data_IF_160890787968
#
_entry.id   IF_160890787968
#
_cell.length_a   1.000
_cell.length_b   1.000
_cell.length_c   1.000
_cell.angle_alpha   90.00
_cell.angle_beta   90.00
_cell.angle_gamma   90.00
#
_symmetry.space_group_name_H-M   'P 1'
#
loop_
_entity.id
_entity.type
_entity.pdbx_description
1 polymer ?
#
# COMPACT_ATOMS: atom_id res chain seq x y z
N UNK A 1 -16.69 -16.77 -26.73
CA UNK A 1 -16.40 -16.19 -25.29
C UNK A 1 -16.55 -15.07 -25.26
N UNK A 2 -17.36 -14.24 -26.40
CA UNK A 2 -17.48 -12.99 -26.41
C UNK A 2 -18.35 -12.16 -25.00
N UNK A 3 -18.69 -13.22 -24.29
CA UNK A 3 -20.05 -12.69 -23.04
C UNK A 3 -19.23 -13.01 -21.64
N UNK A 4 -18.11 -13.79 -22.20
CA UNK A 4 -17.18 -13.71 -20.71
C UNK A 4 -16.59 -12.29 -19.63
N UNK A 5 -17.17 -12.67 -18.52
CA UNK A 5 -17.22 -12.10 -17.66
C UNK A 5 -16.37 -12.01 -16.85
N UNK A 6 -15.79 -13.06 -16.40
CA UNK A 6 -14.39 -13.83 -15.47
C UNK A 6 -13.68 -15.12 -15.78
N UNK A 7 -12.54 -14.40 -15.83
CA UNK A 7 -11.67 -15.42 -16.50
C UNK A 7 -10.36 -15.88 -15.18
N UNK A 8 -10.58 -17.47 -15.04
CA UNK A 8 -9.70 -17.45 -14.07
C UNK A 8 -9.06 -18.65 -14.59
N UNK A 9 -7.43 -18.29 -14.68
CA UNK A 9 -6.19 -19.33 -15.10
C UNK A 9 -5.74 -19.19 -14.34
N UNK A 10 -5.90 -19.26 -12.43
CA UNK A 10 -4.87 -19.51 -11.44
C UNK A 10 -4.32 -20.80 -11.63
N UNK A 11 -3.28 -20.97 -11.08
CA UNK A 11 -2.30 -22.12 -10.68
C UNK A 11 -2.07 -22.97 -12.03
N UNK A 12 -1.69 -22.22 -13.21
CA UNK A 12 -0.93 -22.89 -14.32
C UNK A 12 0.11 -22.70 -14.62
N UNK A 13 0.86 -22.58 -15.84
CA UNK A 13 2.56 -22.61 -16.20
C UNK A 13 2.50 -20.94 -16.94
N UNK A 14 1.34 -20.35 -17.15
CA UNK A 14 1.25 -18.92 -17.90
C UNK A 14 2.91 -18.46 -17.88
N UNK A 15 3.62 -18.16 -18.78
CA UNK A 15 4.52 -17.35 -18.50
C UNK A 15 4.27 -16.09 -19.63
N UNK A 16 3.76 -15.59 -20.02
CA UNK A 16 3.09 -14.30 -21.21
C UNK A 16 1.55 -14.38 -21.07
N UNK A 17 1.31 -13.07 -20.56
CA UNK A 17 0.22 -13.21 -20.84
C UNK A 17 -0.42 -12.88 -22.63
N UNK A 18 -1.31 -13.71 -23.28
CA UNK A 18 -1.97 -13.78 -24.53
C UNK A 18 -2.82 -14.10 -25.03
N UNK A 19 -3.60 -13.71 -26.09
CA UNK A 19 -4.59 -14.07 -26.69
C UNK A 19 -6.04 -13.39 -25.56
N UNK A 20 -5.84 -12.43 -24.89
CA UNK A 20 -6.86 -12.13 -24.15
C UNK A 20 -7.63 -10.85 -25.04
N UNK A 21 -7.62 -10.60 -26.74
CA UNK A 21 -7.64 -9.83 -26.85
C UNK A 21 -9.47 -10.12 -27.42
N UNK A 22 -9.86 -11.51 -27.66
CA UNK A 22 -11.19 -11.42 -27.74
C UNK A 22 -12.35 -11.01 -26.98
N UNK A 23 -11.85 -11.44 -25.33
CA UNK A 23 -13.18 -11.29 -24.01
C UNK A 23 -13.28 -10.10 -23.55
N UNK A 24 -13.74 -8.65 -24.75
CA UNK A 24 -13.68 -7.52 -24.44
C UNK A 24 -14.45 -7.11 -23.18
N UNK A 25 -15.88 -7.76 -23.12
CA UNK A 25 -16.55 -7.69 -21.70
C UNK A 25 -15.55 -8.32 -20.66
N UNK A 26 -14.91 -8.60 -20.59
CA UNK A 26 -14.20 -9.09 -19.12
C UNK A 26 -13.92 -8.48 -18.49
N UNK A 27 -14.34 -8.51 -17.12
CA UNK A 27 -14.16 -7.75 -15.69
C UNK A 27 -13.57 -7.94 -14.86
N UNK A 28 -13.33 -9.04 -14.67
CA UNK A 28 -12.47 -9.94 -13.79
C UNK A 28 -11.30 -11.17 -14.35
N UNK A 29 -10.03 -10.45 -13.96
CA UNK A 29 -8.87 -11.83 -14.52
C UNK A 29 -7.69 -12.22 -13.37
N UNK A 30 -7.95 -13.45 -13.58
CA UNK A 30 -7.03 -13.96 -12.46
C UNK A 30 -6.36 -15.02 -12.99
N UNK A 31 -4.61 -14.38 -12.67
CA UNK A 31 -3.62 -15.08 -12.91
C UNK A 31 -2.82 -15.61 -12.01
N UNK A 32 -3.56 -16.06 -10.93
CA UNK A 32 -2.87 -16.25 -9.32
C UNK A 32 -1.90 -17.52 -9.81
N UNK A 33 -0.59 -17.35 -9.20
CA UNK A 33 0.20 -18.79 -9.23
C UNK A 33 0.87 -19.00 -10.28
N UNK A 34 1.32 -18.52 -11.57
CA UNK A 34 1.99 -18.38 -12.99
C UNK A 34 3.24 -18.41 -12.72
N UNK A 35 3.84 -18.49 -13.88
CA UNK A 35 5.03 -17.88 -14.27
C UNK A 35 5.20 -16.46 -14.91
N UNK A 36 4.59 -15.37 -14.99
CA UNK A 36 4.22 -14.52 -15.18
C UNK A 36 5.65 -13.57 -15.38
N UNK A 37 6.09 -13.08 -16.17
CA UNK A 37 7.22 -11.95 -15.55
C UNK A 37 7.27 -10.84 -15.81
N UNK A 38 5.98 -10.36 -16.90
CA UNK A 38 5.74 -8.98 -17.71
C UNK A 38 4.34 -8.58 -17.35
N UNK A 39 3.76 -7.29 -17.32
CA UNK A 39 2.49 -7.07 -17.34
C UNK A 39 2.30 -6.55 -18.72
N UNK A 40 1.16 -7.16 -19.62
CA UNK A 40 1.87 -6.58 -21.02
C UNK A 40 0.51 -7.37 -21.69
N UNK A 41 0.05 -6.83 -22.44
CA UNK A 41 -1.21 -7.28 -24.14
C UNK A 41 -2.46 -6.77 -22.69
N UNK A 42 -2.64 -5.99 -22.15
CA UNK A 42 -3.96 -5.92 -21.07
C UNK A 42 -5.04 -4.61 -22.24
N UNK A 43 -3.93 -4.09 -23.46
CA UNK A 43 -5.13 -2.58 -23.38
C UNK A 43 -6.35 -2.97 -24.07
N UNK A 44 -6.44 -3.89 -24.67
CA UNK A 44 -7.97 -4.36 -24.80
C UNK A 44 -9.30 -4.50 -23.79
N UNK A 45 -8.78 -4.75 -22.77
CA UNK A 45 -9.73 -5.11 -21.15
C UNK A 45 -10.04 -4.03 -20.96
N UNK A 46 -10.84 -3.37 -21.62
CA UNK A 46 -11.22 -2.11 -21.42
C UNK A 46 -12.60 -1.81 -19.93
N UNK A 47 -13.02 -2.89 -19.89
CA UNK A 47 -14.22 -3.89 -18.77
C UNK A 47 -13.49 -3.96 -17.57
N UNK A 48 -12.26 -4.21 -17.51
CA UNK A 48 -11.90 -4.86 -16.45
C UNK A 48 -11.59 -4.00 -15.21
N UNK A 49 -12.19 -4.51 -14.19
CA UNK A 49 -12.29 -4.01 -13.09
C UNK A 49 -11.20 -4.26 -11.69
N UNK A 50 -11.17 -6.05 -11.85
CA UNK A 50 -9.89 -6.79 -11.05
C UNK A 50 -8.99 -7.28 -11.53
N UNK A 51 -7.81 -7.27 -11.73
CA UNK A 51 -6.73 -8.00 -12.15
C UNK A 51 -5.93 -8.60 -10.93
N UNK A 52 -5.63 -9.35 -10.70
CA UNK A 52 -5.10 -10.51 -10.11
C UNK A 52 -4.06 -11.34 -10.15
N UNK A 53 -2.80 -10.89 -10.44
CA UNK A 53 -1.25 -11.36 -10.86
C UNK A 53 -0.64 -11.56 -9.81
N UNK A 54 -0.92 -12.11 -8.76
CA UNK A 54 -0.52 -12.65 -6.93
C UNK A 54 0.62 -14.04 -7.69
N UNK A 55 1.49 -13.80 -6.72
CA UNK A 55 2.50 -15.41 -6.55
C UNK A 55 3.40 -15.24 -8.37
N UNK A 56 3.30 -14.59 -8.88
CA UNK A 56 4.21 -14.27 -10.60
C UNK A 56 5.24 -14.04 -10.31
N UNK A 57 6.19 -13.98 -11.11
CA UNK A 57 7.68 -14.33 -11.43
C UNK A 57 7.89 -12.29 -11.74
N UNK A 58 7.02 -11.36 -11.40
CA UNK A 58 6.72 -9.73 -12.27
C UNK A 58 8.21 -9.35 -10.97
N UNK A 59 8.99 -8.70 -12.04
CA UNK A 59 9.90 -7.75 -11.44
C UNK A 59 10.04 -6.32 -10.99
N UNK A 60 9.18 -5.56 -12.02
CA UNK A 60 9.04 -4.65 -12.60
C UNK A 60 7.68 -3.58 -13.09
N UNK A 61 6.94 -2.84 -12.57
CA UNK A 61 5.71 -2.41 -13.05
C UNK A 61 5.59 -1.32 -13.71
N UNK A 62 5.45 -0.83 -14.82
CA UNK A 62 4.99 -0.32 -15.41
C UNK A 62 4.11 0.26 -15.93
N UNK A 63 3.45 1.35 -14.57
CA UNK A 63 2.25 1.80 -14.76
C UNK A 63 1.55 2.64 -15.75
N UNK A 64 2.57 3.01 -16.80
CA UNK A 64 2.41 4.20 -17.93
C UNK A 64 1.92 3.08 -18.84
N UNK A 65 2.08 1.63 -18.78
CA UNK A 65 1.76 0.61 -19.70
C UNK A 65 0.84 0.59 -19.41
N UNK A 66 -0.10 0.27 -18.30
CA UNK A 66 -1.53 -0.28 -18.24
C UNK A 66 -2.46 0.87 -18.68
N UNK A 67 -2.75 0.53 -19.44
CA UNK A 67 -4.16 1.48 -20.03
C UNK A 67 -5.51 0.06 -19.38
N UNK A 68 -6.06 0.43 -18.30
CA UNK A 68 -7.09 0.06 -17.62
C UNK A 68 -8.50 0.62 -17.02
N UNK A 69 -8.79 1.52 -17.72
CA UNK A 69 -9.76 3.11 -17.67
C UNK A 69 -10.55 2.53 -16.29
N UNK A 70 -11.10 1.56 -16.46
CA UNK A 70 -11.96 0.61 -14.74
C UNK A 70 -11.42 0.21 -13.96
N UNK A 71 -9.99 -0.14 -14.15
CA UNK A 71 -9.49 -1.13 -12.90
C UNK A 71 -9.58 -0.39 -11.39
N UNK A 72 -10.10 -1.07 -10.72
CA UNK A 72 -10.58 -0.66 -9.09
C UNK A 72 -9.36 -1.53 -8.35
N UNK A 73 -9.29 -2.54 -8.79
CA UNK A 73 -8.33 -3.40 -7.30
C UNK A 73 -7.42 -3.93 -8.47
N UNK A 74 -6.05 -4.31 -8.10
CA UNK A 74 -5.12 -4.70 -8.68
C UNK A 74 -3.72 -5.13 -7.29
N UNK A 75 -4.14 -6.55 -7.54
CA UNK A 75 -2.95 -7.60 -6.90
C UNK A 75 -1.76 -8.02 -7.53
N UNK A 76 -0.65 -7.21 -7.02
CA UNK A 76 0.70 -7.70 -7.31
C UNK A 76 1.24 -8.19 -6.20
N UNK A 77 0.49 -8.95 -5.05
CA UNK A 77 1.49 -9.86 -3.82
C UNK A 77 2.52 -10.94 -4.39
N UNK A 78 3.22 -11.14 -3.60
CA UNK A 78 3.90 -12.74 -3.45
C UNK A 78 4.85 -12.42 -5.19
N UNK A 79 5.19 -11.30 -5.78
CA UNK A 79 5.91 -11.19 -6.85
C UNK A 79 7.55 -11.20 -6.47
N UNK A 80 8.70 -10.47 -7.22
CA UNK A 80 9.79 -10.47 -7.00
C UNK A 80 10.10 -8.39 -7.47
N UNK A 81 9.01 -7.92 -7.61
CA UNK A 81 9.27 -6.66 -7.92
C UNK A 81 9.56 -5.54 -7.37
N UNK A 82 11.10 -5.35 -7.48
CA UNK A 82 11.75 -4.44 -6.95
C UNK A 82 11.85 -2.75 -7.19
N UNK A 83 11.47 -2.55 -8.77
CA UNK A 83 10.90 -1.31 -9.14
C UNK A 83 9.46 -0.88 -9.69
N UNK A 84 8.77 0.23 -9.09
CA UNK A 84 7.75 0.60 -9.34
C UNK A 84 8.43 1.75 -10.55
N UNK A 85 8.40 1.56 -11.65
CA UNK A 85 8.56 2.81 -13.06
C UNK A 85 7.72 3.18 -13.59
N UNK A 86 8.34 4.76 -14.12
CA UNK A 86 7.64 5.02 -15.69
C UNK A 86 8.71 4.94 -15.98
N UNK A 87 9.12 4.40 -17.09
CA UNK A 87 10.43 4.81 -18.33
C UNK A 87 9.76 6.27 -18.73
N UNK A 88 10.16 7.20 -18.12
CA UNK A 88 9.67 8.19 -18.84
C UNK A 88 10.33 8.17 -20.51
N UNK A 89 9.39 7.87 -21.31
CA UNK A 89 9.08 8.14 -23.36
C UNK A 89 9.84 9.29 -23.00
N UNK A 90 10.73 10.49 -23.18
CA UNK A 90 10.94 11.81 -22.95
C UNK A 90 10.47 12.56 -24.30
N UNK A 91 10.13 11.09 -25.37
CA UNK A 91 9.74 12.02 -26.30
C UNK A 91 8.13 11.71 -26.95
N UNK A 92 7.34 11.11 -25.37
CA UNK A 92 5.90 11.08 -25.74
C UNK A 92 5.34 12.42 -24.65
N UNK A 93 4.69 13.51 -24.90
CA UNK A 93 4.51 14.22 -23.91
C UNK A 93 2.52 13.82 -23.26
N UNK A 94 2.04 12.51 -24.01
CA UNK A 94 1.09 12.15 -23.38
C UNK A 94 1.24 10.43 -22.84
N UNK A 95 2.07 10.98 -21.37
CA UNK A 95 2.05 9.84 -20.39
C UNK A 95 0.88 10.03 -19.38
N UNK A 96 -0.32 9.64 -20.16
CA UNK A 96 -1.44 9.38 -19.28
C UNK A 96 -1.34 8.13 -18.89
N UNK A 97 -1.35 7.90 -17.36
CA UNK A 97 -1.95 6.38 -16.58
C UNK A 97 -3.62 6.74 -16.55
N UNK A 98 -4.03 5.62 -16.92
CA UNK A 98 -5.66 5.13 -17.47
C UNK A 98 -5.83 4.12 -16.16
N UNK A 99 -5.12 4.38 -14.99
CA UNK A 99 -5.67 3.49 -13.70
C UNK A 99 -6.22 4.82 -12.81
N UNK A 100 -7.02 6.36 -13.49
CA UNK A 100 -7.82 6.74 -12.23
C UNK A 100 -8.88 5.93 -11.19
N UNK A 101 -9.46 4.81 -11.46
CA UNK A 101 -10.48 4.59 -11.08
C UNK A 101 -9.20 3.30 -10.29
N UNK A 102 -8.30 3.07 -9.61
CA UNK A 102 -7.70 2.36 -8.98
C UNK A 102 -7.99 2.57 -7.64
N UNK A 103 -8.86 1.89 -7.27
CA UNK A 103 -9.21 2.30 -5.24
C UNK A 103 -7.79 0.96 -4.46
N UNK A 104 -7.75 -0.07 -4.71
CA UNK A 104 -6.78 -0.47 -4.30
C UNK A 104 -5.63 -1.72 -4.76
N UNK A 105 -4.80 -1.32 -3.98
CA UNK A 105 -2.95 -1.68 -4.48
C UNK A 105 -2.77 -2.54 -3.71
N UNK A 106 -2.49 -3.61 -3.81
CA UNK A 106 -1.76 -4.32 -3.65
C UNK A 106 -0.55 -5.24 -3.96
N UNK A 107 1.11 -4.70 -3.42
CA UNK A 107 2.17 -4.70 -3.36
C UNK A 107 2.75 -5.71 -2.40
N UNK A 108 2.39 -6.18 -1.62
CA UNK A 108 2.95 -6.98 -0.40
C UNK A 108 3.75 -8.33 -0.62
N UNK A 109 4.37 -8.60 0.21
CA UNK A 109 5.30 -9.77 -0.26
C UNK A 109 6.47 -9.33 -1.39
N UNK A 110 7.01 -8.31 -1.53
CA UNK A 110 7.79 -7.70 -2.74
C UNK A 110 9.03 -7.50 -2.72
N UNK A 111 9.55 -7.11 -3.09
CA UNK A 111 11.30 -6.75 -3.04
C UNK A 111 11.57 -5.14 -2.96
N UNK A 112 10.38 -4.34 -2.65
CA UNK A 112 10.44 -2.68 -3.04
C UNK A 112 11.03 -2.28 -2.02
N UNK A 113 11.98 -1.87 -2.03
CA UNK A 113 12.95 -0.79 -1.48
C UNK A 113 12.54 0.97 -1.37
N UNK A 114 11.62 0.95 -2.90
CA UNK A 114 11.43 2.92 -2.21
C UNK A 114 10.59 2.88 -3.16
N UNK A 115 9.10 3.52 -2.05
CA UNK A 115 7.93 3.23 -3.03
C UNK A 115 7.93 4.82 -3.67
N UNK A 116 7.83 4.85 -4.84
CA UNK A 116 8.58 6.05 -5.94
C UNK A 116 7.00 5.59 -7.22
N UNK A 117 6.02 6.46 -7.08
CA UNK A 117 5.09 6.32 -7.98
C UNK A 117 5.15 7.84 -8.49
N UNK A 118 5.46 7.97 -10.17
CA UNK A 118 5.64 9.09 -10.65
C UNK A 118 4.26 9.68 -10.56
N UNK A 119 3.34 9.64 -11.02
CA UNK A 119 1.48 9.88 -11.34
C UNK A 119 0.32 9.42 -10.16
N UNK A 120 -0.38 10.74 -10.51
CA UNK A 120 -1.72 10.57 -9.41
C UNK A 120 -2.74 8.97 -10.21
N UNK A 121 -2.19 7.90 -9.25
CA UNK A 121 -3.46 7.46 -8.75
C UNK A 121 -4.11 7.57 -7.31
N UNK A 122 -4.83 8.80 -8.10
CA UNK A 122 -5.55 10.15 -6.83
C UNK A 122 -6.18 9.41 -6.50
N UNK A 123 -6.78 8.61 -6.77
CA UNK A 123 -8.02 7.60 -6.10
C UNK A 123 -8.15 6.24 -5.28
N UNK A 124 -6.53 6.48 -5.09
CA UNK A 124 -6.18 5.43 -4.53
C UNK A 124 -6.56 5.23 -2.87
N UNK A 125 -7.21 4.30 -2.33
CA UNK A 125 -8.09 4.62 -1.19
C UNK A 125 -7.11 3.45 0.12
N UNK A 126 -6.67 2.12 -0.64
CA UNK A 126 -5.88 1.08 0.41
C UNK A 126 -4.65 1.05 -0.43
N UNK A 127 -3.40 1.03 -0.08
CA UNK A 127 -2.58 0.10 -0.05
C UNK A 127 -2.08 -0.65 0.37
N UNK A 128 -1.48 -2.01 0.21
CA UNK A 128 -0.93 -2.63 1.02
C UNK A 128 0.47 -3.04 0.48
N UNK A 129 1.78 -2.62 1.31
CA UNK A 129 2.96 -2.60 0.66
C UNK A 129 3.68 -3.18 2.06
N UNK A 130 2.95 -4.22 2.56
CA UNK A 130 3.67 -4.78 3.55
C UNK A 130 4.74 -6.60 3.55
N UNK A 131 5.91 -6.34 4.00
CA UNK A 131 6.79 -7.41 3.52
C UNK A 131 7.73 -7.05 2.44
N UNK A 132 8.26 -6.18 2.44
CA UNK A 132 8.93 -5.60 1.58
C UNK A 132 10.22 -4.93 2.28
N UNK A 133 10.78 -4.42 1.49
CA UNK A 133 12.43 -3.72 1.53
C UNK A 133 11.93 -2.21 1.79
N UNK A 134 11.08 -1.23 1.98
CA UNK A 134 11.07 0.01 2.49
C UNK A 134 11.75 0.45 3.55
N UNK A 135 12.58 1.03 3.54
CA UNK A 135 13.16 1.89 4.58
C UNK A 135 12.96 3.58 5.00
N UNK A 136 11.99 3.78 4.11
CA UNK A 136 11.59 5.53 4.51
C UNK A 136 10.12 5.37 3.80
N UNK A 137 9.25 6.14 4.50
CA UNK A 137 8.20 6.81 4.17
C UNK A 137 8.23 8.19 2.90
N UNK A 138 8.09 7.76 1.89
CA UNK A 138 8.68 9.28 0.79
C UNK A 138 7.76 8.63 -0.37
N UNK A 139 7.44 10.22 -1.00
CA UNK A 139 7.12 10.40 -1.99
C UNK A 139 5.06 9.56 -2.12
N UNK A 140 4.67 10.51 -1.23
CA UNK A 140 3.12 9.80 -0.61
C UNK A 140 2.17 11.10 -0.92
N UNK A 141 2.60 12.24 -1.16
CA UNK A 141 1.97 13.18 -1.22
C UNK A 141 0.83 13.68 -2.20
N UNK A 142 0.56 12.98 -3.23
CA UNK A 142 -0.32 12.94 -4.14
C UNK A 142 -1.38 11.88 -3.73
N UNK A 143 -1.25 11.04 -2.55
CA UNK A 143 -2.13 9.82 -2.53
C UNK A 143 -3.43 10.57 -1.57
N UNK A 144 -3.97 11.79 -1.77
CA UNK A 144 -4.66 12.49 -0.90
C UNK A 144 -5.69 11.63 -0.55
N UNK A 145 -6.89 10.95 -1.28
CA UNK A 145 -7.62 9.79 -0.60
C UNK A 145 -7.45 8.47 -0.27
N UNK A 146 -6.09 8.24 0.22
CA UNK A 146 -5.70 7.23 1.50
C UNK A 146 -6.61 7.24 2.67
N UNK A 147 -7.36 6.03 2.51
CA UNK A 147 -7.72 5.52 3.89
C UNK A 147 -7.18 4.70 5.28
N UNK A 148 -6.42 3.89 3.98
CA UNK A 148 -5.74 2.47 4.59
C UNK A 148 -4.03 2.40 3.97
N UNK A 149 -3.60 2.13 4.91
CA UNK A 149 -1.90 2.55 4.38
C UNK A 149 -1.15 1.18 5.66
N UNK A 150 -0.96 -0.02 4.94
CA UNK A 150 -0.01 -0.95 5.27
C UNK A 150 1.59 -1.23 4.64
N UNK A 151 2.33 -0.65 5.84
CA UNK A 151 4.09 -0.98 5.74
C UNK A 151 4.25 -1.82 6.73
N UNK A 152 3.16 -2.41 6.94
CA UNK A 152 4.26 -3.70 8.05
C UNK A 152 5.46 -4.56 7.47
N UNK A 153 5.85 -5.05 8.11
CA UNK A 153 7.17 -5.55 7.79
C UNK A 153 8.30 -5.20 7.07
N UNK A 154 8.94 -4.00 7.25
CA UNK A 154 9.36 -3.46 6.49
C UNK A 154 10.90 -2.87 7.20
N UNK A 155 11.71 -2.08 6.68
CA UNK A 155 13.32 -1.83 6.96
C UNK A 155 12.96 -0.03 7.74
N UNK A 156 11.50 0.27 7.93
CA UNK A 156 11.49 1.84 7.83
C UNK A 156 11.85 2.59 9.35
N UNK A 157 12.66 3.03 9.35
CA UNK A 157 13.54 3.82 10.55
C UNK A 157 12.41 5.33 11.43
N UNK A 158 11.74 5.54 10.38
CA UNK A 158 11.45 6.95 10.92
C UNK A 158 9.43 7.01 10.50
N UNK A 159 8.65 7.66 11.23
CA UNK A 159 7.18 7.80 11.23
C UNK A 159 6.78 9.25 10.80
N UNK A 160 8.13 9.62 9.57
CA UNK A 160 7.67 11.07 8.79
C UNK A 160 6.73 10.83 7.23
N UNK A 161 6.96 12.15 6.67
CA UNK A 161 5.84 12.35 5.85
C UNK A 161 4.43 11.78 5.13
N UNK A 162 3.74 11.61 6.56
CA UNK A 162 2.46 11.27 6.30
C UNK A 162 1.57 12.47 6.52
N UNK A 163 2.10 13.91 6.24
CA UNK A 163 0.82 15.02 6.60
C UNK A 163 0.40 15.11 5.66
N UNK A 164 0.70 15.18 4.35
CA UNK A 164 -0.55 14.82 3.54
C UNK A 164 -1.53 13.83 3.47
N UNK A 165 -1.39 12.94 3.92
CA UNK A 165 -2.38 11.78 4.31
C UNK A 165 -3.42 11.71 4.72
N UNK A 166 -4.48 13.29 4.32
CA UNK A 166 -5.02 13.89 5.30
C UNK A 166 -6.82 12.95 5.87
N UNK A 167 -6.56 11.56 4.96
CA UNK A 167 -7.91 10.94 5.46
C UNK A 167 -7.49 9.63 5.87
N UNK A 168 -6.53 9.60 6.27
CA UNK A 168 -5.45 8.03 6.76
C UNK A 168 -6.25 7.76 8.28
N UNK A 169 -7.11 6.93 7.80
CA UNK A 169 -7.51 6.20 9.26
C UNK A 169 -7.06 5.20 9.66
N UNK A 170 -6.54 4.13 8.70
CA UNK A 170 -5.75 2.89 9.21
C UNK A 170 -4.41 3.15 8.92
N UNK A 171 -3.60 3.05 9.79
CA UNK A 171 -1.65 2.96 9.65
C UNK A 171 -1.60 1.43 10.34
N UNK A 172 -0.33 0.63 9.56
CA UNK A 172 0.38 -0.20 10.29
C UNK A 172 1.50 -0.25 9.69
N UNK A 173 2.36 -0.04 10.87
CA UNK A 173 3.69 0.31 10.66
C UNK A 173 4.41 -0.64 11.63
N UNK A 174 4.19 -2.10 12.10
CA UNK A 174 4.32 -3.23 12.88
C UNK A 174 5.27 -3.51 11.97
N UNK A 175 5.71 -4.19 12.86
CA UNK A 175 7.26 -5.03 12.88
C UNK A 175 8.35 -4.29 11.35
N UNK A 176 8.56 -3.07 12.10
CA UNK A 176 10.06 -1.91 11.92
C UNK A 176 10.74 -1.87 12.28
N UNK A 177 11.61 -0.46 12.25
CA UNK A 177 12.56 -0.04 13.20
C UNK A 177 13.01 0.91 13.44
N UNK A 178 11.51 1.32 13.41
CA UNK A 178 10.99 2.23 13.99
C UNK A 178 11.73 3.08 15.73
N UNK A 179 12.40 3.94 15.66
CA UNK A 179 13.09 4.26 17.09
C UNK A 179 12.05 5.26 17.91
N UNK A 180 11.44 5.69 17.19
CA UNK A 180 10.37 7.06 18.36
C UNK A 180 9.36 7.66 17.15
N UNK A 181 8.17 8.02 17.88
CA UNK A 181 7.37 8.71 16.97
C UNK A 181 6.39 10.03 17.72
N UNK A 182 6.03 11.27 17.15
CA UNK A 182 5.08 12.03 17.95
C UNK A 182 4.46 12.01 17.50
N UNK A 183 2.57 12.12 18.04
CA UNK A 183 1.32 12.14 17.50
C UNK A 183 1.58 13.61 17.56
N UNK A 184 1.38 14.10 16.06
CA UNK A 184 0.62 15.64 16.36
C UNK A 184 -0.66 15.39 15.18
N UNK A 185 -1.17 16.66 14.95
CA UNK A 185 -2.17 17.13 14.72
C UNK A 185 -2.28 16.47 13.34
N UNK A 186 -1.33 16.12 12.28
CA UNK A 186 -1.64 15.40 10.92
C UNK A 186 -2.32 13.76 11.65
N UNK A 187 -1.95 13.46 12.30
CA UNK A 187 -2.58 12.24 12.95
C UNK A 187 -3.90 12.15 13.47
N UNK A 188 -4.64 12.92 13.56
CA UNK A 188 -5.67 13.31 13.97
C UNK A 188 -7.21 12.50 13.43
N UNK A 189 -6.88 11.81 12.35
CA UNK A 189 -7.74 11.49 11.82
C UNK A 189 -7.66 9.44 12.27
N UNK A 190 -6.67 9.56 12.08
CA UNK A 190 -6.24 7.74 12.41
C UNK A 190 -7.00 7.52 13.79
N UNK A 191 -7.54 6.44 13.25
CA UNK A 191 -8.93 5.62 14.13
C UNK A 191 -8.13 4.17 14.43
N UNK A 192 -6.93 3.39 13.83
CA UNK A 192 -6.09 2.36 13.75
C UNK A 192 -4.73 2.59 13.42
N UNK A 193 -4.04 2.64 15.05
CA UNK A 193 -2.10 2.49 14.52
C UNK A 193 -1.88 1.39 15.69
N UNK A 194 -1.05 0.74 14.38
CA UNK A 194 -0.39 -0.93 15.11
C UNK A 194 1.34 -0.66 14.75
N UNK A 195 2.11 0.02 15.24
CA UNK A 195 3.40 0.06 15.55
C UNK A 195 3.99 -0.98 16.68
N UNK A 196 3.75 -2.17 16.87
CA UNK A 196 4.07 -3.28 17.73
C UNK A 196 5.12 -3.85 16.81
N UNK A 197 6.05 -4.42 17.42
CA UNK A 197 7.07 -5.02 16.95
C UNK A 197 8.04 -4.26 16.24
N UNK A 198 8.74 -2.99 16.94
CA UNK A 198 9.93 -1.96 16.77
C UNK A 198 10.94 -2.03 17.70
N UNK A 199 11.66 -0.98 17.36
CA UNK A 199 12.44 -0.06 18.73
C UNK A 199 12.29 0.53 19.30
N UNK A 200 10.57 1.35 19.68
CA UNK A 200 10.45 2.78 19.74
C UNK A 200 10.55 2.19 21.52
N UNK A 201 11.13 3.55 21.79
CA UNK A 201 11.89 3.94 23.28
C UNK A 201 11.29 5.59 23.65
N UNK A 202 10.97 6.22 22.63
CA UNK A 202 10.70 7.80 22.79
C UNK A 202 9.36 7.65 21.87
N UNK A 203 8.23 8.15 22.89
CA UNK A 203 7.08 8.23 22.16
C UNK A 203 6.16 9.27 23.11
N UNK A 204 5.91 10.24 22.08
CA UNK A 204 5.10 11.50 22.59
C UNK A 204 3.92 11.80 22.27
N UNK A 205 2.78 12.96 22.59
CA UNK A 205 2.24 13.35 21.99
C UNK A 205 1.52 14.74 22.17
N UNK A 206 1.17 15.10 20.97
CA UNK A 206 1.01 16.58 21.10
C UNK A 206 -0.24 16.79 21.83
N UNK A 207 0.24 17.93 23.01
CA UNK A 207 -0.62 18.52 24.33
C UNK A 207 -1.62 19.26 23.41
N UNK A 208 -0.95 20.09 22.58
CA UNK A 208 -2.05 20.81 21.91
C UNK A 208 -2.72 20.56 21.02
N UNK A 209 -3.18 19.30 21.01
CA UNK A 209 -4.11 18.95 19.75
C UNK A 209 -5.17 17.69 21.34
N UNK A 210 -6.29 18.75 20.85
CA UNK A 210 -7.39 18.42 21.68
C UNK A 210 -7.92 16.94 21.94
N UNK A 211 -7.81 16.46 20.96
CA UNK A 211 -8.49 15.02 20.33
C UNK A 211 -7.85 14.19 19.40
N UNK A 212 -7.87 13.00 19.86
CA UNK A 212 -7.47 11.95 18.46
C UNK A 212 -8.65 10.80 18.26
N UNK A 213 -8.87 10.69 16.88
CA UNK A 213 -9.91 9.94 17.15
C UNK A 213 -8.99 8.49 17.02
N UNK A 214 -8.32 8.31 17.48
CA UNK A 214 -7.60 6.53 18.03
C UNK A 214 -8.60 5.77 18.53
N UNK A 215 -9.17 4.87 18.31
CA UNK A 215 -9.67 3.61 18.94
C UNK A 215 -8.77 2.74 19.33
N UNK A 216 -8.08 2.21 18.64
CA UNK A 216 -6.92 0.99 18.23
C UNK A 216 -5.40 1.98 18.64
N UNK A 217 -4.52 1.32 19.60
CA UNK A 217 -3.06 1.45 19.72
C UNK A 217 -2.83 0.16 19.52
N UNK A 218 -1.22 -0.40 19.49
CA UNK A 218 -1.11 -1.53 19.62
C UNK A 218 1.09 -1.16 19.54
N UNK A 219 1.59 -1.05 20.50
CA UNK A 219 2.93 -0.85 20.86
C UNK A 219 3.47 -1.95 21.42
N UNK A 220 2.77 -3.07 21.12
CA UNK A 220 3.61 -4.28 21.62
C UNK A 220 4.89 -4.33 21.57
N UNK A 221 5.88 -5.23 22.31
CA UNK A 221 6.81 -5.35 21.93
C UNK A 221 7.88 -4.33 21.24
N UNK A 222 7.87 -3.33 22.23
CA UNK A 222 9.05 -2.10 22.09
C UNK A 222 9.75 -1.97 23.58
N UNK A 223 10.54 -0.88 23.16
CA UNK A 223 11.18 -0.81 24.46
C UNK A 223 10.69 0.71 25.28
N UNK A 224 9.77 0.76 25.38
CA UNK A 224 8.96 2.00 26.10
C UNK A 224 9.69 1.70 27.49
N UNK A 225 10.10 2.84 28.53
CA UNK A 225 10.21 2.83 30.16
C UNK A 225 8.87 3.70 31.10
N UNK A 226 8.49 4.98 29.88
CA UNK A 226 7.51 6.02 30.93
C UNK A 226 6.39 5.71 29.91
N UNK A 227 5.46 6.35 30.06
CA UNK A 227 4.36 6.26 28.99
C UNK A 227 3.49 7.88 29.97
N UNK A 228 3.51 9.05 29.47
CA UNK A 228 2.62 10.21 30.01
C UNK A 228 1.88 10.63 28.61
N UNK A 229 0.94 11.22 29.29
CA UNK A 229 -0.36 12.28 28.47
C UNK A 229 -0.93 11.69 27.71
N UNK A 230 -2.03 10.80 28.30
CA UNK A 230 -3.13 10.25 27.70
C UNK A 230 -4.11 10.88 27.44
N UNK A 231 -4.41 11.41 28.45
CA UNK A 231 -5.65 12.35 28.46
C UNK A 231 -6.37 12.93 26.67
N UNK A 232 -5.96 13.23 25.91
CA UNK A 232 -6.09 13.41 24.58
C UNK A 232 -6.36 12.57 23.68
N UNK A 233 -5.91 11.06 23.92
CA UNK A 233 -6.98 9.67 23.42
C UNK A 233 -8.05 9.22 24.10
N UNK A 234 -8.80 10.26 24.51
CA UNK A 234 -10.11 9.96 25.22
C UNK A 234 -11.18 8.75 24.36
N UNK A 235 -10.76 8.42 23.12
CA UNK A 235 -11.54 7.48 22.21
C UNK A 235 -10.88 6.51 22.43
N UNK A 236 -10.09 6.02 23.23
CA UNK A 236 -9.16 4.61 22.89
C UNK A 236 -9.78 3.88 23.48
N UNK A 237 -9.87 2.56 22.53
CA UNK A 237 -11.02 1.95 23.20
C UNK A 237 -9.58 0.12 23.57
N UNK A 238 -8.89 0.21 22.57
CA UNK A 238 -8.12 -1.05 22.71
C UNK A 238 -6.79 -0.37 22.53
N UNK A 239 -5.35 0.01 23.83
CA UNK A 239 -4.22 -0.23 24.01
C UNK A 239 -3.42 -1.19 24.48
N UNK A 240 -2.84 -1.88 23.44
CA UNK A 240 -1.70 -2.88 24.02
C UNK A 240 -0.10 -2.78 24.37
N UNK A 241 0.69 -2.61 25.20
CA UNK A 241 1.58 -2.25 25.52
C UNK A 241 2.30 -3.85 26.10
N UNK A 242 1.86 -4.87 25.64
CA UNK A 242 2.64 -5.77 26.18
C UNK A 242 4.15 -6.14 25.62
N UNK A 243 5.08 -6.60 26.33
CA UNK A 243 6.59 -6.71 26.44
C UNK A 243 7.15 -5.43 25.68
N UNK A 244 6.78 -4.27 27.19
CA UNK A 244 7.93 -3.05 26.91
C UNK A 244 8.58 -3.31 28.01
N UNK A 245 9.81 -2.11 28.75
CA UNK A 245 9.73 -2.26 29.59
C UNK A 245 9.62 -0.93 30.81
N UNK A 246 8.08 -0.94 30.81
CA UNK A 246 8.00 0.20 31.57
C UNK A 246 7.33 -0.15 33.54
N UNK A 247 8.10 1.00 34.09
CA UNK A 247 8.45 0.45 35.22
C UNK A 247 7.49 2.12 35.68
#
# INVERSE_FOLDING_TARGET
>A
LVNLSTLILSHNIIDAITNLSKPVNLKKLFLVKNNISKIENLSDLNHLSLLNLSSNLITVVYFSKLNLPKLTKLNLSHNRISYLTNLIDLNNSQNMNNLNNLLELNLSFNRIKKFHLAFDLINLSHINSSKNYISKIENFSSFIHIKSLNLSTNQITKMENLSTLINLEYLNLSRNLLSSFHLSQSFRKIKFLDSSVNLIHDFSIDENVRSYHLYYLNLVHNFLKILKNFDCLANLKKFYLGFNKIS
#
